data_IF_695277985828
#
_entry.id   IF_695277985828
#
_cell.length_a   1.000
_cell.length_b   1.000
_cell.length_c   1.000
_cell.angle_alpha   90.00
_cell.angle_beta   90.00
_cell.angle_gamma   90.00
#
_symmetry.space_group_name_H-M   'P 1'
#
loop_
_entity.id
_entity.type
_entity.pdbx_description
1 polymer ?
#
# COMPACT_ATOMS: atom_id res chain seq x y z
N UNK A 1 -6.55 8.10 -2.82
CA UNK A 1 -5.32 6.88 -3.07
C UNK A 1 -4.53 7.51 -0.99
N UNK A 2 -4.26 6.53 -1.06
CA UNK A 2 -2.76 6.21 0.25
C UNK A 2 -1.87 6.54 -0.64
N UNK A 3 -1.42 6.06 -1.39
CA UNK A 3 0.00 5.92 -2.35
C UNK A 3 0.36 7.92 -2.60
N UNK A 4 -0.99 8.17 -2.95
CA UNK A 4 -1.08 9.51 -3.53
C UNK A 4 -0.87 10.45 -2.35
N UNK A 5 -1.23 10.22 -1.21
CA UNK A 5 -0.99 11.45 0.18
C UNK A 5 0.55 11.30 0.53
N UNK A 6 1.11 9.68 0.19
CA UNK A 6 2.50 9.81 0.77
C UNK A 6 3.72 10.24 -0.75
N UNK A 7 2.52 10.77 -1.60
CA UNK A 7 3.52 11.29 -2.33
C UNK A 7 4.56 10.35 -3.85
N UNK A 8 4.14 9.22 -3.46
CA UNK A 8 4.41 7.97 -4.24
C UNK A 8 4.20 7.78 -5.56
N UNK A 9 2.79 8.23 -5.99
CA UNK A 9 1.67 8.33 -7.01
C UNK A 9 1.30 10.00 -7.34
N UNK A 10 1.72 10.13 -8.52
CA UNK A 10 0.60 11.80 -8.86
C UNK A 10 -0.46 11.56 -8.74
N UNK A 11 -0.74 12.25 -9.91
CA UNK A 11 -3.04 12.51 -10.68
C UNK A 11 -2.98 11.01 -10.60
N UNK A 12 -4.52 10.42 -10.51
CA UNK A 12 -4.92 9.57 -11.35
C UNK A 12 -6.02 10.01 -11.94
N UNK A 13 -6.35 9.57 -12.92
CA UNK A 13 -7.10 9.50 -13.73
C UNK A 13 -8.06 8.81 -13.80
N UNK A 14 -9.71 8.67 -13.60
CA UNK A 14 -10.10 7.36 -13.86
C UNK A 14 -11.45 7.35 -14.35
N UNK A 15 -11.45 6.58 -15.73
CA UNK A 15 -12.19 6.66 -16.82
C UNK A 15 -13.34 5.53 -16.40
N UNK A 16 -14.24 5.96 -16.03
CA UNK A 16 -15.35 5.33 -16.01
C UNK A 16 -15.87 4.62 -17.06
N UNK A 17 -16.01 3.23 -17.50
CA UNK A 17 -16.77 2.47 -18.66
C UNK A 17 -17.18 1.45 -17.92
N UNK A 18 -18.59 1.57 -18.61
CA UNK A 18 -19.58 1.07 -18.36
C UNK A 18 -19.96 -0.25 -17.50
N UNK A 19 -18.69 -1.21 -17.36
CA UNK A 19 -18.44 -2.10 -16.99
C UNK A 19 -16.98 -2.48 -16.52
N UNK A 20 -16.07 -1.88 -16.32
CA UNK A 20 -14.78 -1.94 -15.82
C UNK A 20 -14.22 -0.48 -15.14
N UNK A 21 -14.38 0.12 -14.77
CA UNK A 21 -13.09 1.33 -14.32
C UNK A 21 -11.80 0.82 -14.54
N UNK A 22 -11.42 2.35 -15.83
CA UNK A 22 -9.65 1.98 -16.02
C UNK A 22 -9.07 3.37 -15.06
N UNK A 23 -8.39 2.84 -14.21
CA UNK A 23 -7.15 3.85 -13.33
C UNK A 23 -5.92 4.06 -14.24
N UNK A 24 -5.65 4.98 -14.79
CA UNK A 24 -4.22 6.05 -15.20
C UNK A 24 -3.86 6.21 -14.05
N UNK A 25 -2.78 6.18 -13.92
CA UNK A 25 -2.15 6.80 -12.78
C UNK A 25 -0.84 7.25 -13.29
N UNK A 26 -0.59 8.24 -12.73
CA UNK A 26 0.63 9.10 -13.31
C UNK A 26 1.98 8.72 -11.99
N UNK A 27 3.22 8.24 -12.50
CA UNK A 27 4.20 8.03 -11.65
C UNK A 27 5.67 8.83 -11.73
N UNK A 28 5.64 9.68 -10.07
CA UNK A 28 6.59 10.29 -9.99
C UNK A 28 7.91 9.91 -9.74
N UNK A 29 8.35 8.56 -10.03
CA UNK A 29 9.64 8.10 -10.21
C UNK A 29 10.00 7.95 -8.90
N UNK A 30 9.13 7.83 -7.62
CA UNK A 30 9.69 7.76 -6.30
C UNK A 30 9.20 6.16 -5.64
N UNK A 31 8.72 5.55 -6.46
CA UNK A 31 8.14 4.25 -5.92
C UNK A 31 8.75 3.15 -6.55
N UNK A 32 9.53 2.31 -5.80
CA UNK A 32 10.44 1.36 -6.02
C UNK A 32 10.00 0.20 -5.97
N UNK A 33 8.59 -0.44 -4.68
CA UNK A 33 8.19 -1.35 -5.02
C UNK A 33 7.47 -1.44 -4.21
N UNK A 34 6.01 -1.84 -5.10
CA UNK A 34 4.49 -1.94 -4.02
C UNK A 34 4.17 -3.14 -3.77
N UNK A 35 3.49 -3.92 -2.94
CA UNK A 35 3.14 -5.32 -3.09
C UNK A 35 1.61 -5.05 -2.15
N UNK A 36 0.95 -6.57 -2.75
CA UNK A 36 -0.14 -7.05 -2.28
C UNK A 36 0.24 -8.36 -1.02
N UNK A 37 0.13 -8.52 -0.16
CA UNK A 37 0.43 -9.40 0.95
C UNK A 37 -0.84 -10.27 0.66
N UNK A 38 -0.88 -11.83 0.51
CA UNK A 38 -2.04 -12.88 0.08
C UNK A 38 -1.35 -14.12 0.77
N UNK A 39 -2.32 -14.99 1.47
CA UNK A 39 -3.97 -14.08 2.42
C UNK A 39 -3.32 -13.47 3.43
N UNK A 40 -4.85 -12.89 3.29
CA UNK A 40 -4.66 -11.22 4.31
C UNK A 40 -4.99 -11.79 5.24
N UNK A 41 -3.18 -11.67 6.60
CA UNK A 41 -3.33 -12.10 7.32
C UNK A 41 -3.92 -11.19 8.91
N UNK A 42 -4.20 -11.90 9.87
CA UNK A 42 -4.59 -10.74 11.04
C UNK A 42 -3.77 -10.78 11.66
N UNK A 43 -3.37 -9.32 12.42
CA UNK A 43 -2.00 -9.05 12.91
C UNK A 43 -2.44 -8.83 14.53
N UNK A 44 -1.61 -8.86 15.47
CA UNK A 44 -1.73 -8.01 16.58
C UNK A 44 -0.67 -7.07 16.83
N UNK A 45 -0.95 -6.45 17.36
CA UNK A 45 -0.72 -4.91 17.97
C UNK A 45 0.92 -5.03 18.49
N UNK A 46 1.21 -6.45 18.92
CA UNK A 46 2.44 -7.17 19.04
C UNK A 46 3.50 -7.71 18.42
N UNK A 47 2.84 -8.29 17.17
CA UNK A 47 3.34 -8.53 16.26
C UNK A 47 3.34 -7.52 14.62
N UNK A 48 3.25 -6.08 15.19
CA UNK A 48 3.69 -4.74 14.15
C UNK A 48 5.06 -4.89 13.85
N UNK A 49 5.66 -4.44 15.19
CA UNK A 49 7.26 -4.40 14.85
C UNK A 49 7.60 -5.36 13.82
N UNK A 50 7.46 -6.99 14.06
CA UNK A 50 8.51 -8.18 13.58
C UNK A 50 7.73 -7.68 11.92
N UNK A 51 6.55 -7.23 11.58
CA UNK A 51 6.34 -7.15 10.45
C UNK A 51 6.70 -6.42 9.66
N UNK A 52 7.25 -4.40 10.07
CA UNK A 52 7.65 -3.69 9.72
C UNK A 52 9.67 -4.20 9.33
N UNK A 53 9.72 -5.44 10.48
CA UNK A 53 11.36 -5.24 10.34
C UNK A 53 11.56 -6.51 9.16
N UNK A 54 10.65 -6.82 8.49
CA UNK A 54 10.60 -7.86 7.73
C UNK A 54 10.08 -7.33 6.50
N UNK A 55 9.02 -6.52 6.06
CA UNK A 55 8.47 -6.00 5.02
C UNK A 55 9.10 -4.70 4.64
N UNK A 56 9.73 -3.91 5.34
CA UNK A 56 10.28 -2.86 5.14
C UNK A 56 11.56 -2.57 4.97
N UNK A 57 12.33 -1.98 4.09
CA UNK A 57 13.83 -2.13 4.02
C UNK A 57 14.51 -1.38 5.54
N UNK A 58 13.59 -0.37 5.48
CA UNK A 58 14.44 0.77 6.76
C UNK A 58 13.03 0.96 7.89
N UNK A 59 13.36 1.56 9.09
CA UNK A 59 12.34 2.19 9.93
C UNK A 59 12.06 3.18 9.80
N UNK A 60 12.45 4.22 8.95
CA UNK A 60 12.23 5.20 8.25
C UNK A 60 11.58 5.58 6.92
N UNK A 61 11.58 4.54 6.08
CA UNK A 61 11.14 4.17 4.97
C UNK A 61 9.97 3.04 4.72
N UNK A 62 8.89 3.38 3.94
CA UNK A 62 8.20 2.97 3.58
C UNK A 62 7.03 2.80 4.67
N UNK A 63 5.81 2.54 3.75
CA UNK A 63 4.39 1.87 4.65
C UNK A 63 3.98 0.97 4.38
N UNK A 64 3.32 0.16 5.24
CA UNK A 64 2.49 -0.85 5.29
C UNK A 64 0.87 -0.37 5.47
N UNK A 65 0.00 -0.88 4.60
CA UNK A 65 -1.32 -0.69 4.63
C UNK A 65 -1.87 -1.62 5.74
N UNK A 66 -2.90 -1.60 6.18
CA UNK A 66 -3.45 -2.27 7.12
C UNK A 66 -5.29 -1.87 6.96
N UNK A 67 -5.73 -2.55 6.88
CA UNK A 67 -7.58 -2.79 7.62
C UNK A 67 -7.84 -2.79 9.03
N UNK A 68 -8.17 -1.93 9.27
CA UNK A 68 -8.72 -1.61 10.80
C UNK A 68 -9.71 -2.11 11.48
N UNK A 69 -10.32 -2.38 11.05
CA UNK A 69 -11.83 -3.38 11.05
C UNK A 69 -11.65 -5.05 11.36
N UNK A 70 -10.77 -5.23 10.49
CA UNK A 70 -10.88 -6.67 10.41
C UNK A 70 -8.47 -6.79 11.18
N UNK A 71 -7.68 -5.76 11.30
CA UNK A 71 -6.56 -5.75 11.64
C UNK A 71 -5.55 -6.66 10.64
N UNK A 72 -6.09 -6.63 9.26
CA UNK A 72 -5.53 -7.42 8.53
C UNK A 72 -4.59 -6.38 7.82
N UNK A 73 -3.25 -6.95 7.49
CA UNK A 73 -2.22 -6.04 6.53
C UNK A 73 -2.90 -6.53 4.85
N UNK A 74 -3.05 -5.32 4.20
CA UNK A 74 -3.03 -5.60 2.90
C UNK A 74 -1.86 -5.87 2.21
N UNK A 75 -0.61 -4.51 2.37
CA UNK A 75 0.20 -4.86 1.16
C UNK A 75 1.03 -3.77 2.07
N UNK A 76 2.11 -3.51 1.41
CA UNK A 76 3.30 -2.22 1.64
C UNK A 76 3.56 -1.51 0.10
N UNK A 77 3.90 -0.77 0.48
CA UNK A 77 4.70 0.42 -0.64
C UNK A 77 6.15 1.10 -0.01
N UNK A 78 7.19 1.13 -1.15
CA UNK A 78 7.88 1.93 -0.53
C UNK A 78 8.67 2.54 -1.88
#
# INVERSE_FOLDING_TARGET
>A
MVMMRHGYTGESEITDAHRTGQIAVNLTGRLDKCGVISPRFDIQLKDLEKWQNNLLPSRRFGFIVLTTSGRKILGFFF
#
